data_IF_957511599612
#
_entry.id   IF_957511599612
#
_cell.length_a   1.000
_cell.length_b   1.000
_cell.length_c   1.000
_cell.angle_alpha   90.00
_cell.angle_beta   90.00
_cell.angle_gamma   90.00
#
_symmetry.space_group_name_H-M   'P 1'
#
loop_
_entity.id
_entity.type
_entity.pdbx_description
1 polymer ?
#
# COMPACT_ATOMS: atom_id res chain seq x y z
N UNK A 1 4.93 25.61 -6.71
CA UNK A 1 4.85 24.36 -5.51
C UNK A 1 5.76 23.67 -5.18
N UNK A 2 6.00 22.90 -4.34
CA UNK A 2 6.84 21.63 -3.33
C UNK A 2 6.36 21.26 -2.19
N UNK A 3 7.03 20.03 -2.76
CA UNK A 3 6.46 18.80 -1.47
C UNK A 3 7.68 18.19 -1.42
N UNK A 4 7.77 17.32 -0.47
CA UNK A 4 8.62 16.41 -0.15
C UNK A 4 7.91 15.49 -0.30
N UNK A 5 8.88 14.02 -0.50
CA UNK A 5 8.61 12.58 -0.35
C UNK A 5 9.74 11.59 0.13
N UNK A 6 9.13 10.91 1.38
CA UNK A 6 10.03 9.95 1.52
C UNK A 6 9.75 8.23 0.93
N UNK A 7 10.81 7.72 0.78
CA UNK A 7 10.96 6.92 -0.29
C UNK A 7 11.16 5.97 0.59
N UNK A 8 10.55 4.60 0.99
CA UNK A 8 10.60 3.23 1.45
C UNK A 8 11.09 2.43 0.16
N UNK A 9 12.18 1.35 0.78
CA UNK A 9 12.82 0.49 -0.42
C UNK A 9 13.05 -0.52 0.50
N UNK A 10 13.71 -1.77 -0.30
CA UNK A 10 14.65 -3.01 -0.17
C UNK A 10 15.94 -2.34 -0.21
N UNK A 11 16.58 -1.78 0.89
CA UNK A 11 17.76 -0.91 0.88
C UNK A 11 18.40 -1.26 3.01
N UNK A 12 18.88 -0.40 2.82
CA UNK A 12 19.56 0.06 4.78
C UNK A 12 19.05 1.44 4.47
N UNK A 13 18.23 1.84 3.84
CA UNK A 13 17.81 3.49 3.72
C UNK A 13 16.45 4.22 3.91
N UNK A 14 15.89 4.93 4.31
CA UNK A 14 14.98 5.93 3.73
C UNK A 14 15.42 7.19 3.21
N UNK A 15 15.10 7.04 2.06
CA UNK A 15 15.40 8.26 1.40
C UNK A 15 14.09 9.97 1.04
N UNK A 16 14.99 11.00 1.96
CA UNK A 16 14.05 11.97 1.15
C UNK A 16 14.35 12.60 -0.03
N UNK A 17 13.33 12.95 -0.86
CA UNK A 17 13.17 13.79 -2.07
C UNK A 17 12.25 14.90 -2.03
N UNK A 18 12.93 15.98 -2.70
CA UNK A 18 12.05 17.46 -2.66
C UNK A 18 11.43 17.24 -4.24
N UNK A 19 10.41 17.27 -4.30
CA UNK A 19 9.61 17.70 -5.59
C UNK A 19 9.41 19.08 -5.74
N UNK A 20 9.32 20.06 -7.18
CA UNK A 20 9.45 21.06 -7.42
C UNK A 20 8.81 20.95 -8.52
N UNK A 21 7.31 21.75 -9.02
CA UNK A 21 6.64 22.29 -10.03
C UNK A 21 7.45 23.53 -10.66
N UNK A 22 8.36 23.35 -11.75
CA UNK A 22 8.92 24.49 -12.33
C UNK A 22 8.09 25.29 -13.69
N UNK A 23 6.99 24.72 -13.57
CA UNK A 23 6.12 25.41 -15.01
C UNK A 23 5.00 24.08 -15.28
N UNK A 24 4.10 24.74 -15.42
CA UNK A 24 2.78 23.80 -16.15
C UNK A 24 3.26 22.16 -16.76
N UNK A 25 2.95 21.47 -16.07
CA UNK A 25 3.22 19.99 -17.25
C UNK A 25 4.62 20.05 -16.91
N UNK A 26 5.57 19.71 -16.12
CA UNK A 26 7.44 19.99 -15.61
C UNK A 26 7.76 20.35 -14.67
N UNK A 27 8.20 19.48 -13.71
CA UNK A 27 8.72 19.13 -12.54
C UNK A 27 10.14 18.68 -12.34
N UNK A 28 10.59 18.89 -11.52
CA UNK A 28 12.45 17.95 -10.71
C UNK A 28 11.79 17.38 -9.59
N UNK A 29 12.57 16.64 -9.41
CA UNK A 29 12.78 15.54 -8.58
C UNK A 29 14.16 15.72 -7.92
N UNK A 30 14.88 16.48 -6.73
CA UNK A 30 16.07 16.00 -6.11
C UNK A 30 15.97 15.53 -5.08
N UNK A 31 17.63 15.16 -4.85
CA UNK A 31 17.70 14.40 -3.45
C UNK A 31 18.04 15.45 -2.45
N UNK A 32 17.30 14.74 -1.49
CA UNK A 32 17.61 16.17 -0.31
C UNK A 32 18.11 15.12 1.20
N UNK A 33 18.10 14.13 1.50
CA UNK A 33 18.50 13.69 2.55
C UNK A 33 18.21 11.84 2.53
N UNK A 34 19.56 11.20 2.96
CA UNK A 34 19.24 9.69 3.43
C UNK A 34 19.42 9.11 4.73
N UNK A 35 18.39 8.28 5.47
CA UNK A 35 18.81 8.12 6.89
C UNK A 35 18.53 6.79 6.94
N UNK A 36 19.37 6.29 7.77
CA UNK A 36 19.53 4.52 8.47
C UNK A 36 18.50 4.17 8.81
N UNK A 37 17.90 3.20 8.43
CA UNK A 37 16.71 2.49 8.67
C UNK A 37 16.70 0.69 8.89
N UNK A 38 17.95 0.57 9.11
CA UNK A 38 18.30 -0.75 9.08
C UNK A 38 17.93 -1.91 7.39
N UNK A 39 17.90 -3.04 7.75
CA UNK A 39 17.54 -3.92 6.50
C UNK A 39 15.73 -4.01 6.14
N UNK A 40 15.33 -3.32 4.64
CA UNK A 40 14.03 -3.71 4.03
C UNK A 40 13.15 -2.92 4.67
N UNK A 41 13.09 -1.69 4.69
CA UNK A 41 12.61 -0.61 5.00
C UNK A 41 11.62 -0.50 4.18
N UNK A 42 10.61 -1.44 3.69
CA UNK A 42 9.86 -1.45 2.71
C UNK A 42 8.60 -1.10 2.50
N UNK A 43 8.13 -0.64 3.27
CA UNK A 43 6.69 0.32 3.95
C UNK A 43 7.09 1.22 5.29
N UNK A 44 6.40 2.13 4.82
CA UNK A 44 6.15 3.06 5.33
C UNK A 44 4.71 4.30 5.89
N UNK A 45 4.52 4.69 6.88
CA UNK A 45 3.37 5.35 7.25
C UNK A 45 4.07 6.48 8.42
N UNK A 46 3.22 7.43 8.50
CA UNK A 46 2.88 8.50 9.55
C UNK A 46 1.58 7.83 10.79
N UNK A 47 2.20 8.20 11.65
CA UNK A 47 1.33 8.97 12.57
C UNK A 47 0.23 9.28 12.02
N UNK A 48 -1.29 9.26 12.04
CA UNK A 48 -2.39 9.83 11.59
C UNK A 48 -2.86 11.40 12.39
N UNK A 49 -2.60 11.37 14.19
CA UNK A 49 -2.32 12.04 14.79
C UNK A 49 -1.02 12.83 15.15
N UNK A 50 0.12 12.79 14.80
CA UNK A 50 1.15 13.68 14.48
C UNK A 50 1.95 12.69 13.72
N UNK A 51 2.02 13.84 12.15
CA UNK A 51 2.33 14.03 11.04
C UNK A 51 4.10 13.77 11.21
N UNK A 52 4.86 14.55 12.05
CA UNK A 52 5.98 14.41 12.66
C UNK A 52 6.62 12.70 12.92
N UNK A 53 5.56 11.69 13.77
CA UNK A 53 6.17 10.61 13.42
C UNK A 53 5.90 9.73 12.16
N UNK A 54 6.92 9.16 12.35
CA UNK A 54 7.23 8.12 11.22
C UNK A 54 7.43 6.51 11.27
N UNK A 55 7.04 5.59 10.76
CA UNK A 55 7.16 4.31 10.90
C UNK A 55 7.51 4.07 9.88
N UNK A 56 8.17 2.07 10.03
CA UNK A 56 8.46 1.84 8.54
C UNK A 56 8.82 0.49 9.27
N UNK A 57 8.51 -0.80 8.17
CA UNK A 57 8.22 -2.04 8.36
C UNK A 57 9.92 -2.50 8.02
N UNK A 58 10.70 -3.55 8.41
CA UNK A 58 11.75 -4.23 8.29
C UNK A 58 11.29 -5.41 8.10
N UNK A 59 11.09 -5.28 6.56
CA UNK A 59 10.38 -6.94 5.90
C UNK A 59 11.64 -7.76 5.87
N UNK A 60 11.77 -8.47 6.93
CA UNK A 60 13.25 -9.29 7.13
C UNK A 60 12.06 -10.46 8.09
N UNK A 61 12.51 -12.16 8.06
CA UNK A 61 12.48 -13.34 8.29
C UNK A 61 12.09 -12.70 10.03
N UNK A 62 12.93 -12.32 10.81
CA UNK A 62 12.52 -11.54 12.04
C UNK A 62 12.02 -10.29 11.94
N UNK A 63 10.50 -10.54 11.93
CA UNK A 63 9.84 -8.81 11.53
C UNK A 63 9.92 -8.08 12.41
N UNK A 64 10.40 -6.58 12.22
CA UNK A 64 10.21 -5.51 13.08
C UNK A 64 9.69 -4.19 12.40
N UNK A 65 8.79 -3.66 13.05
CA UNK A 65 8.56 -2.16 13.38
C UNK A 65 9.80 -1.21 13.29
N UNK A 66 10.38 -0.12 12.81
CA UNK A 66 11.11 1.29 13.39
C UNK A 66 10.00 2.32 13.53
N UNK A 67 10.36 3.25 14.34
CA UNK A 67 9.95 4.00 14.58
C UNK A 67 11.03 5.86 14.20
N UNK A 68 10.68 6.67 13.84
CA UNK A 68 11.13 7.94 14.28
C UNK A 68 10.62 9.16 13.62
N UNK A 69 11.05 9.93 14.41
CA UNK A 69 10.90 11.45 14.27
C UNK A 69 11.58 12.17 13.01
N UNK A 70 10.19 12.87 11.96
CA UNK A 70 10.81 13.77 10.94
C UNK A 70 10.86 14.85 11.63
N UNK A 71 12.48 15.13 10.72
CA UNK A 71 12.27 16.68 10.25
C UNK A 71 11.61 17.42 8.95
N UNK A 72 10.51 18.51 9.05
CA UNK A 72 9.72 18.45 8.44
C UNK A 72 10.71 19.53 7.22
N UNK A 73 11.90 19.76 7.75
CA UNK A 73 12.69 20.99 6.59
C UNK A 73 13.45 20.39 5.84
N UNK A 74 14.06 19.25 6.44
CA UNK A 74 15.36 18.37 5.86
C UNK A 74 14.78 17.14 5.21
N UNK A 75 13.96 16.48 5.76
CA UNK A 75 13.26 15.04 5.26
C UNK A 75 14.13 13.99 6.34
N UNK A 76 14.93 14.93 7.19
CA UNK A 76 16.18 13.69 8.16
C UNK A 76 14.92 12.96 8.96
N UNK A 77 15.14 11.56 8.94
CA UNK A 77 14.90 10.67 10.08
C UNK A 77 15.52 10.16 11.17
N UNK A 78 15.17 10.63 12.57
CA UNK A 78 16.02 10.18 13.85
C UNK A 78 15.02 9.45 14.42
N UNK A 79 15.82 8.28 14.72
CA UNK A 79 15.25 7.11 15.05
C UNK A 79 15.03 7.09 16.56
N UNK A 80 13.58 6.23 17.03
CA UNK A 80 13.06 6.64 18.20
C UNK A 80 13.42 5.02 18.62
N UNK A 81 12.50 4.02 18.07
CA UNK A 81 12.64 2.53 18.79
C UNK A 81 12.65 1.66 17.51
N UNK A 82 12.61 0.75 18.49
CA UNK A 82 12.40 -0.69 17.38
C UNK A 82 11.16 -1.51 17.78
N UNK A 83 10.52 -2.37 17.69
CA UNK A 83 9.96 -3.19 18.24
C UNK A 83 9.77 -4.46 17.27
N UNK A 84 9.77 -6.15 17.53
CA UNK A 84 9.32 -7.07 17.13
C UNK A 84 7.70 -7.23 16.55
N UNK A 85 7.46 -7.68 15.91
CA UNK A 85 6.24 -8.16 14.90
C UNK A 85 5.58 -9.22 15.53
N UNK A 86 6.59 -10.02 16.00
CA UNK A 86 6.30 -11.61 16.19
C UNK A 86 6.23 -12.49 15.48
N UNK A 87 5.77 -11.64 13.93
CA UNK A 87 6.36 -12.88 12.63
C UNK A 87 6.93 -12.44 11.65
N UNK A 88 7.37 -12.77 10.25
CA UNK A 88 8.59 -12.40 9.49
C UNK A 88 7.62 -11.72 8.30
N UNK A 89 8.37 -11.28 7.67
CA UNK A 89 8.32 -10.24 6.43
C UNK A 89 7.01 -9.62 6.34
N UNK A 90 6.92 -8.48 7.72
CA UNK A 90 5.74 -7.76 7.11
C UNK A 90 6.02 -6.85 6.05
N UNK A 91 5.40 -7.26 5.68
CA UNK A 91 5.13 -6.20 4.21
C UNK A 91 4.02 -5.12 4.28
N UNK A 92 3.03 -4.95 5.00
CA UNK A 92 2.41 -4.13 5.44
C UNK A 92 2.20 -3.89 7.15
N UNK A 93 2.33 -2.62 7.30
CA UNK A 93 1.39 -2.33 8.81
C UNK A 93 0.83 -0.39 8.39
N UNK A 94 -0.42 -0.64 9.56
CA UNK A 94 -1.00 0.79 9.52
C UNK A 94 -1.87 1.26 10.54
N UNK A 95 -0.63 2.09 11.15
CA UNK A 95 -1.37 3.10 12.31
C UNK A 95 -2.64 3.37 12.06
N UNK A 96 -3.35 2.66 13.28
CA UNK A 96 -5.20 2.97 13.21
C UNK A 96 -5.48 4.88 13.37
N UNK A 97 -6.85 5.06 12.89
CA UNK A 97 -6.71 6.64 13.10
C UNK A 97 -7.12 7.23 14.72
N UNK A 98 -7.02 6.84 15.27
CA UNK A 98 -6.75 6.70 17.16
C UNK A 98 -5.17 7.32 17.13
N UNK A 99 -3.85 6.84 16.67
CA UNK A 99 -3.36 7.41 16.61
C UNK A 99 -2.21 6.86 17.76
N UNK A 100 -3.22 5.71 18.22
CA UNK A 100 -2.56 4.96 19.47
C UNK A 100 -2.16 3.48 19.10
N UNK A 101 -2.39 2.99 18.07
CA UNK A 101 -2.26 1.68 17.78
C UNK A 101 -1.71 1.21 16.17
N UNK A 102 -0.75 0.17 16.46
CA UNK A 102 -0.28 -0.26 14.74
C UNK A 102 -0.54 -1.44 14.88
N UNK A 103 -1.55 -1.89 13.16
CA UNK A 103 -1.98 -3.09 13.11
C UNK A 103 -0.72 -3.49 12.19
N UNK A 104 0.04 -4.63 12.28
CA UNK A 104 1.23 -5.36 10.98
C UNK A 104 1.00 -6.40 10.08
N UNK A 105 0.49 -6.47 9.36
CA UNK A 105 0.43 -7.89 8.19
C UNK A 105 1.75 -8.36 8.00
N UNK A 106 1.92 -9.56 9.04
CA UNK A 106 3.10 -10.26 8.37
C UNK A 106 3.61 -11.39 7.50
N UNK A 107 3.64 -11.34 6.67
CA UNK A 107 3.54 -11.98 4.82
C UNK A 107 3.81 -13.63 5.11
N UNK A 108 4.99 -13.94 5.31
CA UNK A 108 5.43 -14.61 5.56
C UNK A 108 4.99 -15.57 6.41
N UNK A 109 4.66 -15.34 7.88
CA UNK A 109 4.21 -16.49 8.77
C UNK A 109 2.71 -16.53 9.07
N UNK A 110 1.97 -15.78 8.20
CA UNK A 110 0.09 -15.98 8.08
C UNK A 110 0.03 -15.17 9.51
N UNK A 111 0.66 -14.19 9.67
CA UNK A 111 -0.30 -13.44 10.99
C UNK A 111 -0.19 -11.94 11.28
N UNK A 112 -1.21 -11.16 11.95
CA UNK A 112 -1.03 -10.52 11.79
C UNK A 112 -1.39 -9.53 13.55
N UNK A 113 0.07 -8.46 14.24
CA UNK A 113 0.10 -8.12 15.22
C UNK A 113 -0.35 -6.83 15.37
N UNK A 114 -0.39 -6.94 16.61
CA UNK A 114 -1.39 -5.38 17.33
C UNK A 114 -0.53 -4.87 18.20
N UNK A 115 -0.08 -3.34 18.03
CA UNK A 115 0.99 -2.76 19.01
C UNK A 115 -0.11 -1.53 19.14
N UNK A 116 -0.17 -1.98 21.04
CA UNK A 116 -0.45 -0.79 21.52
C UNK A 116 0.33 0.36 22.17
N UNK A 117 0.56 1.84 21.11
CA UNK A 117 1.58 2.77 21.82
C UNK A 117 0.99 3.05 22.79
N UNK A 118 2.45 4.33 23.71
CA UNK A 118 1.66 4.53 25.02
C UNK A 118 1.13 6.35 24.89
N UNK A 119 1.86 6.60 25.77
CA UNK A 119 1.88 8.49 25.79
C UNK A 119 2.68 8.91 24.56
N UNK A 120 3.84 8.46 24.73
CA UNK A 120 4.92 9.13 23.24
C UNK A 120 4.80 7.86 22.08
N UNK A 121 4.18 8.55 21.47
CA UNK A 121 3.65 7.61 19.79
C UNK A 121 5.04 6.97 19.30
N UNK A 122 5.92 7.70 19.48
CA UNK A 122 6.82 7.86 18.81
C UNK A 122 8.36 6.62 19.46
N UNK A 123 7.78 5.97 20.74
CA UNK A 123 8.35 5.00 21.70
C UNK A 123 7.25 3.67 21.49
N UNK A 124 7.78 3.11 21.32
CA UNK A 124 7.19 1.73 20.68
C UNK A 124 7.01 1.05 22.38
N UNK A 125 6.43 0.08 23.02
CA UNK A 125 6.89 -0.73 23.94
C UNK A 125 7.32 -2.14 23.77
N UNK A 126 7.85 -2.72 24.83
CA UNK A 126 8.48 -3.77 24.95
C UNK A 126 7.68 -4.83 24.43
N UNK A 127 6.77 -4.88 23.89
CA UNK A 127 6.16 -6.34 22.90
C UNK A 127 5.41 -5.85 22.37
N UNK A 128 4.87 -6.86 21.02
CA UNK A 128 3.49 -6.41 20.62
C UNK A 128 2.13 -6.67 21.64
N UNK A 129 1.15 -6.45 21.30
CA UNK A 129 0.12 -6.48 22.24
C UNK A 129 -0.86 -7.68 22.04
N UNK A 130 -0.72 -8.34 20.56
CA UNK A 130 -1.58 -9.34 20.39
C UNK A 130 -0.86 -9.98 18.85
N UNK A 131 -1.03 -11.06 19.15
CA UNK A 131 -0.47 -11.38 17.41
C UNK A 131 -1.31 -12.80 17.25
N UNK A 132 -2.91 -12.35 15.93
CA UNK A 132 -3.63 -13.48 15.41
C UNK A 132 -2.94 -14.16 14.43
N UNK A 133 -3.06 -15.70 14.25
CA UNK A 133 -2.80 -16.41 13.37
C UNK A 133 -3.75 -16.57 12.26
N UNK A 134 -3.65 -16.05 11.09
CA UNK A 134 -4.68 -16.85 10.35
C UNK A 134 -4.96 -18.00 9.40
N UNK A 135 -5.95 -18.38 9.58
CA UNK A 135 -5.52 -20.36 8.48
C UNK A 135 -6.63 -20.43 7.37
N UNK A 136 -5.87 -21.18 6.63
CA UNK A 136 -6.50 -21.41 5.16
C UNK A 136 -5.33 -21.54 4.42
N UNK A 137 -5.59 -21.91 3.08
CA UNK A 137 -4.79 -22.52 1.75
C UNK A 137 -5.80 -21.72 0.48
N UNK A 138 -4.76 -21.93 -0.42
CA UNK A 138 -5.13 -21.75 -2.11
C UNK A 138 -5.02 -22.72 -3.01
N UNK A 139 -5.26 -22.62 -4.10
CA UNK A 139 -4.89 -23.76 -4.90
C UNK A 139 -3.32 -23.21 -5.87
N UNK A 140 -2.71 -22.44 -5.91
CA UNK A 140 -1.72 -22.08 -5.84
C UNK A 140 -0.40 -23.04 -4.99
N UNK A 141 -0.22 -23.71 -4.66
CA UNK A 141 0.78 -24.70 -3.59
C UNK A 141 1.87 -23.96 -3.52
N UNK A 142 2.43 -23.54 -4.74
CA UNK A 142 3.58 -22.36 -4.43
C UNK A 142 3.44 -21.34 -3.81
N UNK A 143 2.49 -21.04 -3.49
CA UNK A 143 2.27 -19.37 -3.36
C UNK A 143 1.14 -18.98 -2.29
N UNK A 144 0.23 -20.67 -2.16
CA UNK A 144 -0.73 -20.55 -1.49
C UNK A 144 -1.00 -21.24 -0.20
N UNK A 145 -0.12 -22.18 0.06
CA UNK A 145 0.63 -23.18 0.87
C UNK A 145 -0.14 -22.66 2.27
N UNK A 146 -0.45 -21.79 2.83
CA UNK A 146 -0.72 -21.38 4.05
C UNK A 146 -1.02 -19.51 3.65
N UNK A 147 -1.04 -18.55 4.98
CA UNK A 147 -1.91 -17.36 4.53
C UNK A 147 -0.75 -16.52 4.37
N UNK A 148 -0.64 -15.32 3.93
CA UNK A 148 -0.20 -14.45 3.71
C UNK A 148 -0.77 -12.98 3.31
N UNK A 149 -0.98 -12.77 4.94
CA UNK A 149 -2.08 -11.23 4.59
C UNK A 149 -0.85 -10.05 3.92
N UNK A 150 -1.28 -8.78 3.42
CA UNK A 150 -0.62 -8.06 2.46
C UNK A 150 -1.08 -6.82 2.67
N UNK A 151 -2.23 -6.11 3.12
CA UNK A 151 -2.26 -4.94 3.95
C UNK A 151 -3.58 -5.18 5.07
N UNK A 152 -3.55 -4.05 5.80
CA UNK A 152 -4.27 -3.98 6.67
C UNK A 152 -4.95 -2.15 6.73
N UNK A 153 -6.35 -2.37 6.34
CA UNK A 153 -7.26 -1.04 5.99
C UNK A 153 -8.06 -1.05 7.51
N UNK A 154 -8.16 -0.33 7.87
CA UNK A 154 -8.86 0.11 8.85
C UNK A 154 -10.45 0.98 8.05
N UNK A 155 -11.91 -0.07 8.43
CA UNK A 155 -13.10 0.22 7.25
C UNK A 155 -13.99 0.67 8.21
N UNK A 156 -13.91 0.44 9.77
CA UNK A 156 -14.74 1.38 10.80
C UNK A 156 -13.67 1.62 11.27
N UNK A 157 -13.27 2.84 11.75
CA UNK A 157 -12.63 3.72 12.65
C UNK A 157 -12.63 2.76 14.01
N UNK A 158 -11.67 2.20 14.89
CA UNK A 158 -10.98 1.63 16.04
C UNK A 158 -12.25 0.17 16.42
N UNK A 159 -13.11 -0.54 14.87
CA UNK A 159 -14.22 -1.25 15.03
C UNK A 159 -13.75 -2.61 14.19
N UNK A 160 -13.54 -2.33 13.00
CA UNK A 160 -13.07 -3.22 12.08
C UNK A 160 -11.96 -2.68 11.03
N UNK A 161 -11.39 -4.19 10.97
CA UNK A 161 -10.53 -3.94 9.83
C UNK A 161 -10.53 -5.29 8.73
N UNK A 162 -9.70 -4.72 7.51
CA UNK A 162 -9.92 -5.38 6.43
C UNK A 162 -8.60 -5.94 6.53
N UNK A 163 -8.38 -7.19 5.99
CA UNK A 163 -7.41 -7.74 5.52
C UNK A 163 -6.74 -8.79 4.71
N UNK A 164 -6.63 -8.38 3.30
CA UNK A 164 -6.39 -9.40 1.94
C UNK A 164 -5.50 -10.08 2.65
N UNK A 165 -5.77 -11.74 2.08
CA UNK A 165 -5.01 -12.61 2.13
C UNK A 165 -4.46 -13.29 0.87
N UNK A 166 -3.46 -13.25 0.26
CA UNK A 166 -3.43 -13.65 -1.39
C UNK A 166 -2.94 -15.71 -0.67
N UNK A 167 -2.48 -15.49 0.20
CA UNK A 167 -2.63 -17.28 0.66
C UNK A 167 -3.98 -17.91 0.80
N UNK A 168 -4.94 -16.96 1.17
CA UNK A 168 -5.91 -18.02 1.38
C UNK A 168 -7.27 -17.34 0.83
N UNK A 169 -6.46 -16.96 -0.61
CA UNK A 169 -7.99 -16.10 -1.06
C UNK A 169 -8.89 -15.49 -0.46
N UNK A 170 -8.60 -14.51 0.69
CA UNK A 170 -9.87 -14.01 1.70
C UNK A 170 -9.74 -12.46 1.93
N UNK A 171 -10.15 -11.91 2.11
CA UNK A 171 -10.22 -10.54 2.76
C UNK A 171 -10.92 -11.14 3.84
N UNK A 172 -10.26 -10.81 5.32
CA UNK A 172 -10.23 -11.11 6.50
C UNK A 172 -11.36 -9.98 7.22
N UNK A 173 -12.15 -10.01 7.47
CA UNK A 173 -13.00 -9.14 8.85
C UNK A 173 -12.20 -9.05 9.82
N UNK A 174 -11.71 -8.46 10.29
CA UNK A 174 -11.72 -8.58 12.21
C UNK A 174 -12.15 -7.50 12.76
N UNK A 175 -11.93 -7.99 14.09
CA UNK A 175 -13.27 -6.99 15.31
C UNK A 175 -12.64 -7.59 15.83
N UNK A 176 -12.86 -6.17 17.11
CA UNK A 176 -11.65 -6.34 18.13
C UNK A 176 -13.21 -6.90 19.39
N UNK A 177 -12.21 -8.30 20.07
CA UNK A 177 -12.93 -9.18 21.48
C UNK A 177 -12.89 -8.31 22.23
N UNK A 178 -13.82 -9.11 23.55
CA UNK A 178 -14.04 -8.45 24.82
C UNK A 178 -12.66 -8.31 25.40
N UNK A 179 -11.23 -9.10 24.97
CA UNK A 179 -10.20 -9.11 25.76
C UNK A 179 -9.33 -7.62 25.18
N UNK A 180 -10.57 -6.63 24.25
CA UNK A 180 -9.35 -5.77 23.24
C UNK A 180 -8.82 -5.70 22.04
N UNK A 181 -8.55 -7.26 21.87
CA UNK A 181 -7.44 -7.79 20.90
C UNK A 181 -8.36 -7.82 19.52
N UNK A 182 -7.68 -7.57 18.35
CA UNK A 182 -8.16 -8.20 16.83
C UNK A 182 -8.30 -9.80 17.26
N UNK A 183 -9.43 -10.13 16.35
CA UNK A 183 -9.75 -11.70 15.91
C UNK A 183 -10.76 -11.58 14.79
N UNK A 184 -10.42 -13.05 14.08
CA UNK A 184 -11.92 -13.10 13.28
C UNK A 184 -12.70 -13.17 13.35
N UNK A 185 -13.84 -11.91 12.55
CA UNK A 185 -15.31 -12.29 12.92
C UNK A 185 -15.97 -12.64 11.43
N UNK A 186 -14.99 -12.73 10.68
CA UNK A 186 -15.20 -12.83 9.39
C UNK A 186 -14.40 -13.03 7.84
N UNK A 187 -15.22 -13.38 6.49
CA UNK A 187 -14.25 -13.19 5.66
C UNK A 187 -15.07 -12.89 4.52
N UNK A 188 -14.46 -11.55 3.20
CA UNK A 188 -14.78 -11.73 1.88
C UNK A 188 -14.07 -12.29 0.89
N UNK A 189 -14.80 -13.57 0.56
CA UNK A 189 -14.25 -14.62 -0.52
C UNK A 189 -13.72 -14.15 -1.30
N UNK A 190 -12.66 -14.15 -1.92
CA UNK A 190 -12.20 -14.02 -3.56
C UNK A 190 -12.28 -15.42 -3.97
N UNK A 191 -11.97 -15.28 -5.61
CA UNK A 191 -11.91 -16.16 -6.30
C UNK A 191 -10.78 -16.89 -6.28
N UNK A 192 -10.83 -18.47 -6.29
CA UNK A 192 -9.78 -19.42 -5.69
C UNK A 192 -8.25 -19.06 -6.61
N UNK A 193 -7.16 -19.06 -6.57
CA UNK A 193 -5.96 -18.99 -7.39
C UNK A 193 -6.02 -17.34 -7.45
N UNK A 194 -6.53 -16.39 -6.96
CA UNK A 194 -7.03 -14.80 -7.25
C UNK A 194 -5.02 -13.94 -6.42
N UNK A 195 -5.27 -14.72 -5.13
CA UNK A 195 -3.82 -13.62 -4.61
C UNK A 195 -4.80 -12.22 -4.30
N UNK A 196 -5.63 -12.25 -3.23
CA UNK A 196 -5.68 -10.52 -3.00
C UNK A 196 -4.63 -10.33 -2.18
N UNK A 197 -4.19 -8.72 -2.66
CA UNK A 197 -3.06 -8.05 -2.16
C UNK A 197 -3.52 -6.61 -1.98
N UNK A 198 -3.61 -5.57 -2.38
CA UNK A 198 -4.43 -4.70 -1.24
C UNK A 198 -5.96 -4.46 -2.00
N UNK A 199 -6.62 -3.44 -0.96
CA UNK A 199 -7.87 -3.06 -1.32
C UNK A 199 -8.27 -1.83 -1.37
N UNK A 200 -9.33 -1.24 -1.63
CA UNK A 200 -10.10 -0.30 -2.00
C UNK A 200 -11.36 -0.17 -1.28
N UNK A 201 -12.09 0.86 -0.35
CA UNK A 201 -13.15 0.63 -0.02
C UNK A 201 -13.92 2.12 -0.23
N UNK A 202 -14.94 2.21 -1.45
CA UNK A 202 -15.90 3.08 -2.04
C UNK A 202 -17.26 3.25 -2.20
N UNK A 203 -18.00 3.51 -2.18
CA UNK A 203 -20.08 3.50 -2.17
C UNK A 203 -20.10 2.69 -1.54
N UNK A 204 -19.91 1.23 -0.42
CA UNK A 204 -20.25 0.34 -0.03
C UNK A 204 -19.67 -0.79 -0.59
N UNK A 205 -19.01 -0.96 -1.42
CA UNK A 205 -18.54 -1.84 -2.34
C UNK A 205 -16.67 -2.10 -1.94
N UNK A 206 -16.36 -3.32 -2.16
CA UNK A 206 -14.85 -3.55 -1.82
C UNK A 206 -14.73 -3.72 -2.91
N UNK A 207 -13.44 -3.30 -3.35
CA UNK A 207 -11.86 -3.26 -4.46
C UNK A 207 -11.32 -3.89 -4.34
N UNK A 208 -10.67 -5.37 -4.79
CA UNK A 208 -9.74 -5.67 -4.38
C UNK A 208 -8.63 -6.20 -5.64
N UNK A 209 -7.47 -5.92 -5.54
CA UNK A 209 -6.11 -5.93 -6.26
C UNK A 209 -5.61 -7.54 -6.47
N UNK A 210 -5.68 -8.06 -7.02
CA UNK A 210 -5.45 -9.33 -7.41
C UNK A 210 -4.08 -9.94 -7.91
N UNK A 211 -2.86 -10.18 -7.05
CA UNK A 211 -1.70 -10.40 -7.74
C UNK A 211 -1.72 -11.63 -8.48
N UNK A 212 -1.97 -12.66 -8.29
CA UNK A 212 -1.65 -13.67 -8.82
C UNK A 212 -2.52 -14.23 -10.23
N UNK A 213 -4.00 -13.22 -10.31
CA UNK A 213 -4.94 -13.82 -11.07
C UNK A 213 -4.70 -12.14 -12.06
N UNK A 214 -3.80 -10.84 -11.94
CA UNK A 214 -4.17 -10.00 -12.73
C UNK A 214 -5.73 -9.40 -12.91
N UNK A 215 -5.98 -9.10 -11.97
CA UNK A 215 -8.00 -8.40 -11.92
C UNK A 215 -7.73 -7.72 -10.60
N UNK A 216 -8.72 -6.93 -11.06
CA UNK A 216 -9.39 -6.42 -9.73
C UNK A 216 -10.70 -6.32 -10.10
N UNK A 217 -11.24 -6.70 -8.78
CA UNK A 217 -12.58 -7.18 -8.34
C UNK A 217 -13.37 -6.32 -7.74
N UNK A 218 -14.95 -6.17 -8.18
CA UNK A 218 -15.76 -5.63 -7.14
C UNK A 218 -16.64 -5.92 -6.31
N UNK A 219 -16.76 -6.30 -5.04
CA UNK A 219 -17.66 -6.94 -4.33
C UNK A 219 -18.42 -5.88 -3.47
N UNK A 220 -20.05 -6.73 -3.33
CA UNK A 220 -20.69 -5.66 -2.26
C UNK A 220 -20.45 -6.05 -0.99
N UNK A 221 -19.95 -5.30 0.34
CA UNK A 221 -19.52 -5.13 1.34
C UNK A 221 -20.94 -5.15 2.21
N UNK A 222 -21.32 -6.16 2.45
CA UNK A 222 -22.55 -5.43 3.52
C UNK A 222 -21.68 -5.66 5.10
N UNK A 223 -23.01 -5.15 5.90
CA UNK A 223 -22.19 -5.00 7.45
C UNK A 223 -21.71 -6.63 7.73
N UNK A 224 -21.03 -6.85 8.91
CA UNK A 224 -20.83 -8.03 9.54
C UNK A 224 -21.97 -8.83 9.47
N UNK A 225 -22.75 -8.30 10.75
CA UNK A 225 -23.95 -8.82 11.09
C UNK A 225 -25.48 -9.22 10.39
N UNK A 226 -25.00 -9.20 8.57
CA UNK A 226 -25.65 -9.29 7.92
C UNK A 226 -25.55 -10.71 7.70
N UNK A 227 -27.17 -11.33 7.24
CA UNK A 227 -27.13 -12.41 6.49
C UNK A 227 -26.82 -12.70 5.12
N UNK A 228 -26.81 -11.47 4.76
CA UNK A 228 -26.53 -11.28 3.29
C UNK A 228 -25.08 -11.47 2.70
N UNK A 229 -24.49 -12.56 1.94
CA UNK A 229 -23.12 -12.50 1.92
C UNK A 229 -22.76 -11.50 0.76
N UNK A 230 -21.20 -11.12 0.73
CA UNK A 230 -20.63 -10.68 -0.41
C UNK A 230 -21.21 -11.40 -1.41
N UNK A 231 -21.07 -10.77 -2.47
CA UNK A 231 -21.41 -10.93 -3.95
C UNK A 231 -20.46 -10.28 -5.01
N UNK A 232 -19.81 -10.97 -5.99
CA UNK A 232 -19.29 -10.07 -7.18
C UNK A 232 -19.89 -9.51 -7.78
N UNK A 233 -19.73 -8.06 -8.24
CA UNK A 233 -19.94 -7.74 -9.52
C UNK A 233 -19.71 -7.67 -10.55
N UNK A 234 -18.41 -7.22 -10.72
CA UNK A 234 -17.58 -7.18 -11.89
C UNK A 234 -16.49 -7.11 -11.53
N UNK A 235 -15.43 -7.85 -12.29
CA UNK A 235 -13.88 -8.86 -12.30
C UNK A 235 -13.41 -7.66 -13.57
N UNK A 236 -12.34 -7.18 -13.58
CA UNK A 236 -11.83 -6.73 -14.51
C UNK A 236 -10.33 -6.86 -14.71
N UNK A 237 -9.69 -7.10 -15.64
CA UNK A 237 -8.23 -7.00 -16.12
C UNK A 237 -7.47 -6.30 -15.96
N UNK A 238 -6.38 -5.92 -14.94
CA UNK A 238 -5.16 -4.99 -14.33
C UNK A 238 -4.01 -4.92 -15.74
N UNK A 239 -3.81 -5.54 -16.85
CA UNK A 239 -3.03 -6.23 -17.64
C UNK A 239 -3.38 -5.09 -18.85
N UNK A 240 -2.31 -4.61 -19.17
CA UNK A 240 -2.56 -3.89 -20.45
C UNK A 240 -2.70 -4.84 -21.78
N UNK A 241 -3.53 -4.45 -22.51
CA UNK A 241 -4.26 -5.01 -23.96
C UNK A 241 -3.01 -5.31 -24.64
N UNK A 242 -2.78 -6.80 -25.33
CA UNK A 242 -2.26 -7.36 -25.78
C UNK A 242 -0.69 -8.01 -25.03
N UNK A 243 -0.79 -7.43 -23.64
CA UNK A 243 0.31 -8.00 -22.92
C UNK A 243 0.70 -9.38 -22.74
N UNK A 244 1.63 -10.30 -22.20
CA UNK A 244 1.09 -11.42 -21.76
C UNK A 244 1.36 -11.33 -20.21
N UNK A 245 0.55 -11.97 -19.72
CA UNK A 245 -0.49 -12.16 -18.56
C UNK A 245 0.62 -13.12 -17.67
N UNK A 246 1.13 -14.07 -18.06
CA UNK A 246 1.77 -15.23 -17.64
C UNK A 246 3.08 -14.43 -16.55
N UNK A 247 3.85 -13.37 -16.64
CA UNK A 247 5.14 -12.54 -16.44
C UNK A 247 4.73 -11.57 -15.38
N UNK A 248 3.07 -10.83 -15.23
CA UNK A 248 2.39 -10.13 -14.74
C UNK A 248 2.22 -10.17 -13.16
N UNK A 249 2.45 -9.17 -12.29
CA UNK A 249 1.70 -9.40 -10.83
C UNK A 249 1.28 -7.97 -10.68
N UNK A 250 0.16 -7.51 -10.25
CA UNK A 250 -0.42 -6.79 -10.14
C UNK A 250 0.22 -6.30 -8.29
N UNK A 251 0.09 -5.07 -8.09
CA UNK A 251 0.78 -4.70 -6.70
C UNK A 251 0.10 -3.38 -5.98
N UNK A 252 0.24 -2.40 -5.98
CA UNK A 252 -0.47 -1.22 -5.39
C UNK A 252 -2.09 -0.80 -6.12
N UNK A 253 -3.11 -0.55 -4.78
CA UNK A 253 -4.26 0.23 -5.56
C UNK A 253 -4.91 0.94 -4.16
N UNK A 254 -4.76 2.30 -5.32
CA UNK A 254 -5.06 3.66 -4.23
C UNK A 254 -6.35 3.59 -5.07
N UNK A 255 -7.06 4.79 -4.09
CA UNK A 255 -8.38 5.54 -4.38
C UNK A 255 -8.12 6.88 -3.68
N UNK A 256 -8.04 7.66 -5.13
CA UNK A 256 -8.30 9.03 -5.35
C UNK A 256 -9.18 9.67 -4.49
N UNK A 257 -8.96 10.52 -3.73
CA UNK A 257 -9.65 11.27 -3.06
C UNK A 257 -11.16 12.65 -3.46
N UNK A 258 -12.20 12.38 -2.91
CA UNK A 258 -13.48 13.30 -4.19
C UNK A 258 -12.59 14.77 -3.51
N UNK A 259 -13.06 15.84 -3.96
CA UNK A 259 -13.51 16.84 -4.15
C UNK A 259 -13.12 17.68 -5.06
N UNK A 260 -13.56 18.99 -4.92
CA UNK A 260 -13.93 19.82 -6.30
C UNK A 260 -12.73 20.46 -7.30
N UNK A 261 -11.61 19.66 -7.48
CA UNK A 261 -10.84 19.62 -8.38
C UNK A 261 -11.20 18.14 -9.17
N UNK A 262 -11.21 17.40 -8.45
CA UNK A 262 -11.11 15.60 -8.30
C UNK A 262 -12.91 15.12 -8.44
N UNK A 263 -13.82 15.49 -9.08
CA UNK A 263 -15.33 15.55 -8.30
C UNK A 263 -15.44 14.18 -8.80
N UNK A 264 -14.45 13.39 -9.79
CA UNK A 264 -14.56 11.80 -9.79
C UNK A 264 -13.77 11.06 -9.53
N UNK A 265 -13.97 10.17 -8.65
CA UNK A 265 -13.25 9.19 -7.92
C UNK A 265 -13.01 8.14 -9.11
N UNK A 266 -11.43 7.81 -8.74
CA UNK A 266 -10.73 6.73 -9.96
C UNK A 266 -9.68 5.45 -8.58
N UNK A 267 -9.84 4.60 -8.91
CA UNK A 267 -9.16 3.64 -8.66
C UNK A 267 -7.40 3.36 -9.48
N UNK A 268 -6.65 3.62 -8.82
CA UNK A 268 -5.16 3.37 -9.63
C UNK A 268 -4.26 2.14 -9.22
N UNK A 269 -4.52 0.85 -10.22
CA UNK A 269 -3.97 -0.36 -10.42
C UNK A 269 -2.66 -0.22 -10.79
N UNK A 270 -1.37 -0.70 -9.95
CA UNK A 270 0.18 -0.99 -10.93
C UNK A 270 0.41 -2.76 -11.13
N UNK A 271 0.87 -2.45 -12.17
CA UNK A 271 1.13 -3.88 -12.35
C UNK A 271 3.12 -3.96 -12.49
N UNK A 272 3.34 -5.51 -12.20
CA UNK A 272 4.99 -5.37 -12.38
C UNK A 272 5.57 -6.65 -13.29
N UNK A 273 6.61 -6.41 -13.89
CA UNK A 273 7.11 -7.43 -14.84
C UNK A 273 6.59 -7.33 -15.84
N UNK A 274 5.82 -6.33 -16.42
CA UNK A 274 5.88 -6.07 -17.92
C UNK A 274 6.91 -5.94 -18.73
N UNK A 275 6.52 -7.03 -19.70
CA UNK A 275 8.13 -7.51 -20.65
C UNK A 275 8.52 -6.05 -22.07
N UNK A 276 6.63 -5.17 -21.56
CA UNK A 276 7.20 -3.99 -22.87
C UNK A 276 8.12 -2.85 -22.15
N UNK A 277 8.80 -2.51 -23.28
CA UNK A 277 9.95 -1.75 -23.24
C UNK A 277 9.76 -0.19 -22.88
N UNK A 278 8.37 0.55 -22.49
CA UNK A 278 8.07 1.11 -22.24
C UNK A 278 7.79 1.41 -20.41
N UNK A 279 8.13 0.13 -20.06
CA UNK A 279 8.11 -0.30 -18.47
C UNK A 279 6.59 -0.75 -18.28
N UNK A 280 6.47 -0.71 -16.62
CA UNK A 280 5.33 -1.01 -15.96
C UNK A 280 4.09 -0.38 -16.15
N UNK A 281 3.14 -0.48 -15.88
CA UNK A 281 2.39 0.57 -16.16
C UNK A 281 1.09 0.77 -14.94
N UNK A 282 0.07 1.85 -15.32
CA UNK A 282 -0.60 2.21 -13.97
C UNK A 282 -1.92 2.12 -14.87
N UNK A 283 -2.90 1.25 -14.47
CA UNK A 283 -4.49 1.02 -14.68
C UNK A 283 -5.14 1.98 -13.75
N UNK A 284 -5.96 3.13 -14.52
CA UNK A 284 -6.83 3.83 -13.82
C UNK A 284 -8.34 2.92 -14.24
N UNK A 285 -9.20 2.70 -13.12
CA UNK A 285 -10.57 2.58 -13.29
C UNK A 285 -11.31 3.56 -12.74
N UNK A 286 -12.49 3.34 -13.29
CA UNK A 286 -14.03 3.99 -12.85
C UNK A 286 -14.53 2.58 -11.59
N UNK A 287 -15.43 3.48 -11.03
CA UNK A 287 -15.50 2.07 -9.85
C UNK A 287 -17.30 1.89 -10.24
N UNK A 288 -17.99 2.30 -10.53
CA UNK A 288 -19.41 2.30 -10.89
C UNK A 288 -20.02 2.49 -12.24
N UNK A 289 -20.02 1.57 -13.04
CA UNK A 289 -19.89 0.77 -12.94
C UNK A 289 -17.94 0.26 -13.26
N UNK A 290 -17.38 -0.37 -12.51
CA UNK A 290 -16.18 -0.95 -12.84
C UNK A 290 -15.65 -0.86 -13.96
N UNK A 291 -14.71 -0.33 -14.48
CA UNK A 291 -14.41 -0.58 -15.40
C UNK A 291 -12.71 0.23 -15.81
N UNK A 292 -11.77 -0.20 -16.94
CA UNK A 292 -10.78 0.40 -17.55
C UNK A 292 -11.27 1.40 -17.93
N UNK A 293 -9.95 2.69 -17.51
CA UNK A 293 -10.56 3.75 -18.19
C UNK A 293 -9.02 4.28 -18.82
N UNK A 294 -8.09 3.88 -18.66
CA UNK A 294 -6.68 4.21 -19.34
C UNK A 294 -5.74 3.18 -18.69
N UNK A 295 -4.88 2.80 -19.36
CA UNK A 295 -3.22 2.24 -19.10
C UNK A 295 -2.36 3.31 -19.61
N UNK A 296 -1.34 3.51 -18.62
CA UNK A 296 -0.28 4.54 -18.41
C UNK A 296 0.70 4.33 -18.59
N UNK A 297 1.62 3.83 -19.08
CA UNK A 297 2.99 3.49 -19.40
C UNK A 297 4.36 4.24 -18.09
N UNK A 298 4.81 4.09 -17.40
CA UNK A 298 5.64 4.80 -16.72
C UNK A 298 7.39 4.73 -17.27
N UNK A 299 7.57 3.97 -17.80
CA UNK A 299 9.30 3.85 -17.78
C UNK A 299 9.45 3.36 -16.32
N UNK A 300 9.16 2.61 -15.57
CA UNK A 300 9.63 2.02 -14.37
C UNK A 300 9.58 0.81 -14.46
N UNK A 301 10.15 -0.37 -13.78
CA UNK A 301 10.35 -0.82 -13.98
C UNK A 301 10.16 -1.89 -12.35
N UNK A 302 9.07 -2.99 -12.71
CA UNK A 302 8.57 -3.45 -10.89
C UNK A 302 8.23 -2.54 -9.87
N UNK A 303 6.84 -1.87 -10.63
CA UNK A 303 6.16 -0.97 -9.49
C UNK A 303 5.80 -1.17 -8.68
N UNK A 304 6.58 -1.67 -6.81
CA UNK A 304 5.88 -2.04 -6.28
C UNK A 304 5.27 -1.37 -5.12
N UNK A 305 5.00 -0.01 -5.11
CA UNK A 305 3.89 0.45 -4.62
C UNK A 305 4.13 2.39 -5.32
N UNK A 306 2.92 2.26 -4.87
CA UNK A 306 3.15 4.34 -5.40
C UNK A 306 2.03 5.14 -4.13
N UNK A 307 1.92 5.94 -4.10
CA UNK A 307 1.09 7.04 -3.41
C UNK A 307 0.73 8.19 -3.90
N UNK A 308 -0.67 8.31 -3.80
CA UNK A 308 -1.54 9.69 -3.85
C UNK A 308 -0.63 10.90 -3.18
N UNK A 309 -0.64 12.39 -3.43
CA UNK A 309 -0.13 12.97 -2.76
C UNK A 309 -0.65 14.94 -3.36
N UNK A 310 -0.14 15.97 -2.41
CA UNK A 310 -0.92 16.80 -2.87
C UNK A 310 -1.75 17.60 -2.61
N UNK A 311 -2.06 18.57 -2.71
CA UNK A 311 -3.21 19.44 -1.23
C UNK A 311 -4.68 18.52 -1.79
N UNK A 312 -4.92 18.12 -2.88
CA UNK A 312 -6.17 17.68 -3.32
C UNK A 312 -5.74 15.92 -3.93
N UNK A 313 -4.94 15.75 -3.73
CA UNK A 313 -4.44 14.20 -4.32
C UNK A 313 -3.53 14.10 -6.02
N UNK A 314 -3.61 15.52 -6.19
CA UNK A 314 -3.75 15.45 -8.11
C UNK A 314 -2.05 14.89 -8.34
N UNK A 315 -1.26 14.47 -7.44
CA UNK A 315 0.06 13.34 -7.93
C UNK A 315 -0.20 12.15 -7.43
N UNK A 316 0.68 11.55 -8.13
CA UNK A 316 1.15 10.03 -7.49
C UNK A 316 2.71 9.63 -7.88
N UNK A 317 3.01 9.46 -6.95
CA UNK A 317 4.53 9.07 -6.81
C UNK A 317 4.30 7.59 -7.33
N UNK A 318 5.44 7.10 -7.79
CA UNK A 318 5.66 5.83 -7.85
C UNK A 318 7.14 5.60 -8.18
N UNK A 319 7.97 4.36 -7.30
CA UNK A 319 9.30 4.05 -8.24
C UNK A 319 9.40 2.44 -8.35
N UNK A 320 10.40 2.44 -9.81
CA UNK A 320 10.73 1.00 -9.47
C UNK A 320 11.47 0.33 -8.93
N UNK A 321 11.41 -0.90 -8.50
CA UNK A 321 12.30 -1.71 -7.75
C UNK A 321 13.68 -1.84 -8.35
N UNK A 322 12.96 -2.58 -9.59
CA UNK A 322 14.78 -2.95 -10.55
C UNK A 322 15.02 -1.94 -11.78
N UNK A 323 14.59 -0.57 -12.04
CA UNK A 323 14.49 0.04 -12.77
C UNK A 323 14.04 1.43 -12.82
N UNK A 324 14.53 2.19 -13.60
CA UNK A 324 13.55 3.41 -14.17
C UNK A 324 13.51 4.45 -12.69
N UNK A 325 13.94 4.43 -11.57
CA UNK A 325 14.01 5.11 -10.37
C UNK A 325 12.48 5.67 -9.58
N UNK A 326 12.42 6.80 -9.51
CA UNK A 326 11.15 7.43 -8.98
C UNK A 326 10.79 8.24 -9.90
N UNK A 327 9.17 8.47 -10.13
CA UNK A 327 9.01 9.07 -11.10
C UNK A 327 7.31 10.28 -9.91
N UNK A 328 7.30 11.16 -10.71
CA UNK A 328 5.77 11.68 -10.17
C UNK A 328 5.30 12.03 -11.51
N UNK A 329 4.18 11.24 -11.44
CA UNK A 329 3.24 11.95 -12.29
C UNK A 329 1.99 13.07 -11.78
N UNK A 330 1.39 13.93 -12.72
CA UNK A 330 0.32 14.43 -12.19
C UNK A 330 -1.17 13.57 -12.88
N UNK A 331 -2.12 14.09 -11.67
CA UNK A 331 -3.41 13.42 -12.72
C UNK A 331 -4.20 14.75 -13.39
N UNK A 332 -4.44 14.50 -14.57
CA UNK A 332 -5.06 14.70 -15.40
C UNK A 332 -6.70 14.86 -16.18
N UNK A 333 -7.28 15.26 -16.65
CA UNK A 333 -8.36 14.91 -16.96
C UNK A 333 -9.14 14.34 -15.96
N UNK A 334 -9.37 15.71 -14.94
CA UNK A 334 -10.51 15.24 -14.10
C UNK A 334 -9.72 14.02 -13.31
N UNK A 335 -8.73 12.98 -13.24
CA UNK A 335 -7.93 12.39 -12.58
C UNK A 335 -8.04 10.97 -13.81
N UNK A 336 -8.78 10.94 -14.82
CA UNK A 336 -8.58 9.63 -16.06
C UNK A 336 -7.35 9.34 -16.76
N UNK A 337 -6.26 10.46 -15.92
CA UNK A 337 -5.01 10.01 -17.25
C UNK A 337 -4.49 10.59 -16.22
N UNK A 338 -3.02 10.17 -16.91
CA UNK A 338 -1.88 10.75 -15.64
C UNK A 338 -0.59 11.19 -17.04
N UNK A 339 0.18 12.73 -16.53
CA UNK A 339 0.97 12.84 -17.46
C UNK A 339 2.34 13.12 -15.99
N UNK A 340 3.68 12.44 -17.07
CA UNK A 340 5.03 12.36 -15.95
C UNK A 340 5.43 13.59 -15.72
N UNK A 341 5.52 14.24 -14.74
CA UNK A 341 6.20 15.68 -14.45
C UNK A 341 7.58 15.48 -14.10
N UNK A 342 8.11 14.41 -13.82
CA UNK A 342 9.55 14.42 -13.30
C UNK A 342 9.95 12.85 -12.81
N UNK A 343 11.33 12.49 -13.69
CA UNK A 343 11.84 11.44 -13.03
C UNK A 343 13.31 11.95 -12.28
N UNK A 344 13.91 10.74 -10.69
CA UNK A 344 14.74 10.75 -10.24
C UNK A 344 15.48 9.14 -10.80
N UNK A 345 16.62 8.99 -10.88
CA UNK A 345 17.24 7.42 -11.87
C UNK A 345 18.95 7.47 -10.75
N UNK A 346 18.58 7.64 -10.06
CA UNK A 346 19.68 7.82 -9.39
C UNK A 346 19.62 6.41 -8.09
N UNK A 347 21.49 5.77 -7.59
CA UNK A 347 21.54 5.15 -6.73
C UNK A 347 20.65 4.97 -5.33
N UNK A 348 20.66 6.56 -4.62
CA UNK A 348 19.59 6.34 -3.45
C UNK A 348 18.77 6.19 -3.97
N UNK A 349 17.89 6.06 -4.70
CA UNK A 349 16.22 5.75 -5.17
C UNK A 349 15.68 4.58 -5.67
N UNK A 350 16.78 3.65 -5.85
CA UNK A 350 16.83 1.90 -6.34
C UNK A 350 16.26 1.19 -5.41
N UNK A 351 15.80 0.03 -5.35
CA UNK A 351 14.80 -0.45 -5.12
C UNK A 351 13.87 -0.33 -4.38
N UNK A 352 12.98 0.95 -4.38
CA UNK A 352 12.10 1.90 -4.19
C UNK A 352 10.51 1.02 -4.17
N UNK A 353 9.83 1.02 -2.85
CA UNK A 353 8.89 0.15 -3.00
C UNK A 353 7.18 0.95 -1.87
N UNK A 354 7.39 2.08 -1.01
CA UNK A 354 6.84 2.65 -0.85
C UNK A 354 7.25 3.85 -0.72
N UNK A 355 6.04 5.18 -0.45
CA UNK A 355 6.10 6.67 -0.48
C UNK A 355 5.10 7.69 0.41
N UNK A 356 5.75 8.32 1.23
CA UNK A 356 4.94 9.15 2.07
C UNK A 356 5.39 10.68 1.47
N UNK A 357 4.16 11.35 1.83
CA UNK A 357 4.51 12.81 1.35
C UNK A 357 4.35 13.57 2.60
N UNK A 358 5.09 14.70 2.75
CA UNK A 358 5.51 15.47 4.25
C UNK A 358 5.46 17.05 3.96
#
# INVERSE_FOLDING_TARGET
MSFKILVGSYTTFITALSFTLSSPGSGTLSFLNKSPAGTNPSWIASNPTNSSIVYASQENYNGQLLSFILNPSTGALTQRGTISTGGGLPAYFRPLQSGKEIVAANYNSGTVADIYLGTDESVFPTSYSSLLTLQGSGPNTARQASPHPHEVLEYVTGQQLLVPDLGSDKVWRLIKGTSGTWQVGGFVQQALGSGPRHIAVADGFLYTVHELSNTLTQQTLPPLASAVLPTTIATVSVVPEGADNSTLAAAELLLSPLNAEFPTQYLYATNRFDPNPLGDSIAIFSLNPLKLVKQVYTGLNQIRGAALGGANGEYIVAGGLVGGGVSVFQRINGGADLVKLANINTPDVYNSSSFLFF
#
